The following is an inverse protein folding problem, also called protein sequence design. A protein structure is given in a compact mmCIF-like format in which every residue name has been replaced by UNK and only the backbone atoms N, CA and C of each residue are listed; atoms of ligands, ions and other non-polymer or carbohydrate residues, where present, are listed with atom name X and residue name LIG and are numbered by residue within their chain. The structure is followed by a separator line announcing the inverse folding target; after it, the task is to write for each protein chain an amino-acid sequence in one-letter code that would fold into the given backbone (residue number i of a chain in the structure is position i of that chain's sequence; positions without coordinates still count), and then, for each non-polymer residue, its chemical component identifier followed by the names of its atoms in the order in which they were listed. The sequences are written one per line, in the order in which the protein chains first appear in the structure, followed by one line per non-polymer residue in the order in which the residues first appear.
data_IF_979202643568
#
_entry.id   IF_979202643568
#
_cell.length_a   1.000
_cell.length_b   1.000
_cell.length_c   1.000
_cell.angle_alpha   90.00
_cell.angle_beta   90.00
_cell.angle_gamma   90.00
#
_symmetry.space_group_name_H-M   'P 1'
#
loop_
_entity.id
_entity.type
_entity.pdbx_description
1 polymer ?
#
# COMPACT_ATOMS: atom_id res chain seq x y z
N UNK A 1 -20.28 12.12 6.76
CA UNK A 1 -20.10 10.71 6.79
C UNK A 1 -19.00 10.84 8.30
N UNK A 2 -19.51 10.34 9.32
CA UNK A 2 -18.47 9.54 10.29
C UNK A 2 -18.09 8.09 9.99
N UNK A 3 -16.74 7.69 9.58
CA UNK A 3 -16.56 7.20 9.06
C UNK A 3 -16.26 6.22 10.81
N UNK A 4 -16.77 5.34 10.91
CA UNK A 4 -16.83 4.37 12.23
C UNK A 4 -14.95 3.21 12.09
N UNK A 5 -13.65 3.98 12.65
CA UNK A 5 -12.96 3.55 12.71
C UNK A 5 -12.28 2.14 12.66
N UNK A 6 -13.59 1.39 13.57
CA UNK A 6 -13.68 -0.02 13.89
C UNK A 6 -13.99 -0.71 12.71
N UNK A 7 -14.91 -0.34 12.23
CA UNK A 7 -15.47 -0.31 10.89
C UNK A 7 -14.74 -0.57 9.62
N UNK A 8 -13.92 0.23 9.61
CA UNK A 8 -13.18 0.54 8.49
C UNK A 8 -11.80 -0.60 9.22
N UNK A 9 -11.12 -0.53 9.85
CA UNK A 9 -10.18 -1.88 10.80
C UNK A 9 -10.91 -3.44 10.15
N UNK A 10 -12.08 -3.41 10.56
CA UNK A 10 -12.87 -4.54 10.12
C UNK A 10 -12.68 -5.24 8.30
N UNK A 11 -12.44 -3.96 7.63
CA UNK A 11 -13.26 -3.61 5.96
C UNK A 11 -11.38 -4.40 5.81
N UNK A 12 -10.42 -3.65 6.63
CA UNK A 12 -9.11 -4.19 6.25
C UNK A 12 -8.57 -5.19 6.85
N UNK A 13 -9.02 -5.92 7.75
CA UNK A 13 -9.02 -7.51 8.20
C UNK A 13 -9.54 -8.61 6.87
N UNK A 14 -10.72 -7.92 6.04
CA UNK A 14 -11.71 -8.60 5.22
C UNK A 14 -10.95 -8.96 4.03
N UNK A 15 -10.46 -7.59 3.25
CA UNK A 15 -9.27 -7.55 2.43
C UNK A 15 -7.71 -7.82 2.62
N UNK A 16 -7.37 -8.22 3.69
CA UNK A 16 -6.54 -9.07 3.71
C UNK A 16 -6.70 -10.76 4.07
N UNK A 17 -7.68 -11.10 3.84
CA UNK A 17 -7.85 -12.52 4.42
C UNK A 17 -8.00 -12.96 2.62
N UNK A 18 -8.23 -12.21 1.82
CA UNK A 18 -8.45 -12.30 0.20
C UNK A 18 -6.78 -12.07 -0.46
N UNK A 19 -6.18 -11.01 0.06
CA UNK A 19 -4.91 -10.35 -0.62
C UNK A 19 -3.95 -10.08 0.09
N UNK A 20 -2.57 -10.31 0.15
CA UNK A 20 -1.95 -10.29 1.09
C UNK A 20 -1.12 -8.87 1.02
N UNK A 21 -1.64 -7.64 1.09
CA UNK A 21 -1.11 -6.80 0.95
C UNK A 21 -0.34 -6.39 2.59
N UNK A 22 0.91 -5.73 2.56
CA UNK A 22 1.77 -5.35 3.31
C UNK A 22 1.12 -3.75 3.79
N UNK A 23 0.94 -3.16 2.56
CA UNK A 23 0.27 -1.71 2.99
C UNK A 23 -0.70 -1.67 3.74
N UNK A 24 -1.61 -2.02 3.68
CA UNK A 24 -3.25 -2.98 4.26
C UNK A 24 -2.69 -3.11 5.76
N UNK A 25 -1.59 -4.79 6.31
CA UNK A 25 -1.53 -4.63 7.22
C UNK A 25 -0.53 -3.52 7.83
N UNK A 26 0.21 -2.92 7.29
CA UNK A 26 0.66 -2.14 7.90
C UNK A 26 -0.45 -0.56 8.74
N UNK A 27 -0.89 -0.52 7.71
CA UNK A 27 -2.23 0.67 8.30
C UNK A 27 -3.07 0.03 9.28
N UNK A 28 -3.36 -1.48 9.46
CA UNK A 28 -4.30 -2.35 10.20
C UNK A 28 -3.32 -1.63 11.61
N UNK A 29 -1.91 -2.27 11.27
CA UNK A 29 -1.17 -2.29 12.81
C UNK A 29 -0.69 -1.34 13.48
N UNK A 30 -0.93 -0.07 12.71
CA UNK A 30 -0.85 1.08 13.11
C UNK A 30 -1.63 1.54 14.11
N UNK A 31 -3.22 1.23 14.05
CA UNK A 31 -3.99 1.03 15.32
C UNK A 31 -4.05 0.58 16.26
N UNK A 32 -2.93 -0.76 16.40
CA UNK A 32 -2.79 -1.38 17.42
C UNK A 32 -1.63 -0.98 18.51
N UNK A 33 -2.07 -1.27 19.64
CA UNK A 33 -1.19 -1.43 20.61
C UNK A 33 -0.30 -2.54 20.55
N UNK A 34 1.00 -2.54 20.77
CA UNK A 34 2.20 -4.27 20.51
C UNK A 34 2.38 -4.13 22.34
N UNK A 35 2.42 -5.33 22.20
CA UNK A 35 2.66 -5.79 23.60
C UNK A 35 3.81 -5.20 24.40
N UNK A 36 4.55 -4.92 23.30
CA UNK A 36 5.70 -3.78 23.91
C UNK A 36 5.54 -2.64 23.60
N UNK A 37 5.52 -1.60 23.94
CA UNK A 37 5.39 -0.32 23.22
C UNK A 37 6.77 0.54 22.81
N UNK A 38 7.59 0.29 23.75
CA UNK A 38 9.37 0.37 23.14
C UNK A 38 9.34 0.01 21.48
N UNK A 39 8.81 -1.43 20.93
CA UNK A 39 9.20 -1.70 19.81
C UNK A 39 7.64 -1.02 19.08
N UNK A 40 7.11 -0.19 19.56
CA UNK A 40 5.71 -0.08 18.67
C UNK A 40 6.33 0.80 17.21
N UNK A 41 6.99 2.27 18.30
CA UNK A 41 7.94 3.14 16.68
C UNK A 41 8.19 2.44 15.65
N UNK A 42 9.42 1.99 16.24
CA UNK A 42 10.18 0.97 15.41
C UNK A 42 9.91 -0.17 14.30
N UNK A 43 8.85 -1.07 14.65
CA UNK A 43 7.76 -1.95 14.27
C UNK A 43 7.13 -1.03 12.87
N UNK A 44 6.70 0.34 13.44
CA UNK A 44 5.82 1.01 12.70
C UNK A 44 6.20 1.41 11.29
N UNK A 45 7.58 1.77 12.16
CA UNK A 45 8.69 2.67 10.62
C UNK A 45 9.13 1.99 10.05
N UNK A 46 9.53 0.49 10.83
CA UNK A 46 10.06 -0.16 9.69
C UNK A 46 8.96 -1.21 8.51
N UNK A 47 7.66 -1.14 8.91
CA UNK A 47 6.54 -1.67 7.75
C UNK A 47 6.16 -0.34 7.19
N UNK A 48 6.29 1.09 7.29
CA UNK A 48 6.00 2.49 6.55
C UNK A 48 6.89 2.39 5.45
N UNK A 49 8.09 1.93 6.38
CA UNK A 49 9.19 1.90 4.94
C UNK A 49 9.72 0.89 4.04
N UNK A 50 8.91 -0.76 4.53
CA UNK A 50 8.73 -1.46 3.18
C UNK A 50 7.27 -1.44 2.47
N UNK A 51 6.50 -0.43 3.02
CA UNK A 51 5.33 -0.49 2.23
C UNK A 51 5.02 0.68 1.39
N UNK A 52 6.11 1.33 1.68
CA UNK A 52 6.03 3.28 0.67
C UNK A 52 6.59 2.52 -0.85
N UNK A 53 6.98 1.45 -1.46
CA UNK A 53 7.37 1.12 -2.82
C UNK A 53 6.34 0.69 -3.14
N UNK A 54 5.76 -0.39 -2.37
CA UNK A 54 4.43 -0.57 -2.93
C UNK A 54 3.12 0.13 -3.22
N UNK A 55 3.62 0.88 -3.10
CA UNK A 55 1.98 2.48 -3.03
C UNK A 55 2.20 2.95 -4.52
N UNK A 56 3.29 2.52 -5.20
CA UNK A 56 3.76 3.47 -6.30
C UNK A 56 2.91 2.56 -7.44
N UNK A 57 2.56 3.28 -8.66
CA UNK A 57 2.40 2.91 -9.94
C UNK A 57 3.75 1.94 -10.47
N UNK A 58 3.73 0.93 -11.40
CA UNK A 58 4.36 0.15 -12.21
C UNK A 58 4.13 0.11 -13.73
N UNK A 59 4.81 0.68 -14.26
CA UNK A 59 4.63 0.62 -16.23
C UNK A 59 4.56 -1.06 -16.01
N UNK A 60 3.67 -1.53 -16.97
CA UNK A 60 3.53 -2.96 -17.26
C UNK A 60 4.78 -2.97 -18.39
N UNK A 61 5.01 -1.96 -19.08
CA UNK A 61 5.62 -2.37 -20.14
C UNK A 61 7.45 -1.67 -20.34
N UNK A 62 7.61 -1.51 -19.37
CA UNK A 62 9.21 -1.22 -19.13
C UNK A 62 8.88 -1.21 -17.46
N UNK A 63 8.98 -1.53 -17.04
CA UNK A 63 8.84 -1.07 -14.89
C UNK A 63 9.17 -0.19 -14.29
N UNK A 64 8.88 1.33 -14.87
CA UNK A 64 9.29 2.43 -14.70
C UNK A 64 8.01 2.66 -13.01
N UNK A 65 8.34 2.93 -12.51
CA UNK A 65 7.76 3.18 -11.28
C UNK A 65 7.61 4.81 -10.66
N UNK A 66 5.94 5.18 -10.64
CA UNK A 66 5.84 6.14 -9.98
C UNK A 66 4.47 6.57 -9.25
N UNK A 67 5.13 7.39 -8.55
CA UNK A 67 4.24 7.82 -6.94
C UNK A 67 2.48 8.41 -7.60
N UNK A 68 2.66 8.76 -8.86
CA UNK A 68 1.08 9.69 -9.70
C UNK A 68 1.36 8.75 -11.21
N UNK A 69 -0.26 8.95 -11.49
CA UNK A 69 -0.59 8.00 -12.66
C UNK A 69 0.02 8.99 -13.31
N UNK A 70 0.44 8.50 -14.66
CA UNK A 70 1.01 9.07 -15.89
C UNK A 70 0.21 8.70 -17.16
N UNK A 71 -0.57 9.13 -17.59
CA UNK A 71 -1.22 8.78 -18.84
C UNK A 71 -0.20 8.26 -20.05
N UNK A 72 1.06 8.58 -20.06
CA UNK A 72 1.91 8.50 -21.11
C UNK A 72 3.52 8.45 -19.94
N UNK A 73 3.86 7.42 -20.16
CA UNK A 73 4.91 6.52 -19.47
C UNK A 73 6.32 7.10 -19.60
N UNK A 74 7.03 7.80 -18.44
CA UNK A 74 8.17 8.76 -19.13
C UNK A 74 9.78 7.42 -19.54
N UNK A 75 9.35 6.21 -19.12
CA UNK A 75 10.33 5.43 -19.09
C UNK A 75 10.71 5.43 -20.61
N UNK A 76 9.49 4.30 -21.18
CA UNK A 76 9.06 3.66 -22.31
C UNK A 76 8.40 4.75 -23.31
N UNK A 77 7.53 5.45 -23.07
CA UNK A 77 6.85 6.50 -23.71
C UNK A 77 5.72 5.64 -24.41
N UNK A 78 5.26 4.94 -23.67
CA UNK A 78 3.76 3.60 -23.89
C UNK A 78 2.76 5.25 -23.04
N UNK A 79 1.44 4.48 -24.26
CA UNK A 79 0.37 5.15 -23.45
C UNK A 79 -0.44 4.21 -22.68
N UNK A 80 -1.21 4.31 -21.84
CA UNK A 80 -2.17 3.43 -21.06
C UNK A 80 -1.48 2.05 -20.42
N UNK A 81 0.11 2.50 -20.43
CA UNK A 81 0.65 1.08 -19.79
C UNK A 81 0.62 1.09 -18.33
N UNK A 82 0.04 1.39 -17.87
CA UNK A 82 0.22 1.98 -15.80
C UNK A 82 -1.69 0.61 -16.00
N UNK A 83 -1.63 0.11 -15.22
CA UNK A 83 -2.66 -1.00 -14.87
C UNK A 83 -3.37 -0.28 -13.52
N UNK A 84 -4.69 -0.31 -13.33
CA UNK A 84 -5.46 0.33 -12.36
C UNK A 84 -5.12 -0.04 -11.01
N UNK A 85 -4.17 -1.26 -11.11
CA UNK A 85 -3.91 -1.50 -9.79
C UNK A 85 -2.55 -1.15 -9.53
N UNK A 86 -1.90 -1.41 -8.00
CA UNK A 86 -0.66 -0.76 -7.89
C UNK A 86 0.48 -1.97 -7.31
N UNK A 87 1.52 -1.43 -7.25
CA UNK A 87 2.92 -2.14 -7.25
C UNK A 87 2.47 -3.54 -6.77
N UNK A 88 1.46 -3.34 -5.13
CA UNK A 88 1.71 -4.57 -4.51
C UNK A 88 0.28 -5.21 -5.14
N UNK A 89 -0.61 -4.72 -5.89
CA UNK A 89 -1.76 -5.48 -6.74
C UNK A 89 -1.27 -6.39 -7.63
N UNK A 90 -0.18 -6.33 -7.94
CA UNK A 90 0.65 -6.32 -9.35
C UNK A 90 1.00 -8.07 -9.70
#
# INVERSE_FOLDING_TARGET
LCEDPELARTQYLTHLARESSLVLAAQWLAGEQLSNPAAQAPVQAALAQASTPLKRYRCAACGFEAQQHFWHCPGCQTWDSYPARRVEEL
#
